data_IF_562052788044
#
_entry.id   IF_562052788044
#
_cell.length_a   1.000
_cell.length_b   1.000
_cell.length_c   1.000
_cell.angle_alpha   90.00
_cell.angle_beta   90.00
_cell.angle_gamma   90.00
#
_symmetry.space_group_name_H-M   'P 1'
#
loop_
_entity.id
_entity.type
_entity.pdbx_description
1 polymer ?
#
# COMPACT_ATOMS: atom_id res chain seq x y z
N UNK A 1 -21.16 -1.97 4.98
CA UNK A 1 -21.46 -0.62 5.45
C UNK A 1 -22.23 -0.40 6.44
N UNK A 2 -21.78 0.58 7.37
CA UNK A 2 -22.64 0.91 8.59
C UNK A 2 -23.82 1.32 8.22
N UNK A 3 -24.94 1.24 8.94
CA UNK A 3 -26.34 1.75 9.24
C UNK A 3 -26.36 3.50 9.08
N UNK A 4 -25.49 3.77 10.00
CA UNK A 4 -25.23 5.47 10.09
C UNK A 4 -25.03 5.90 8.45
N UNK A 5 -24.03 4.91 7.59
CA UNK A 5 -24.08 5.85 6.26
C UNK A 5 -25.10 4.80 5.15
N UNK A 6 -25.99 4.05 5.73
CA UNK A 6 -26.71 3.22 4.98
C UNK A 6 -28.19 4.21 4.93
N UNK A 7 -28.04 5.05 6.41
CA UNK A 7 -29.82 5.11 6.59
C UNK A 7 -30.13 6.58 5.73
N UNK A 8 -31.14 7.13 6.26
CA UNK A 8 -31.94 8.14 5.62
C UNK A 8 -30.98 9.36 5.46
N UNK A 9 -29.86 9.94 6.54
CA UNK A 9 -28.78 10.70 6.34
C UNK A 9 -27.89 10.39 5.67
N UNK A 10 -27.50 8.70 5.47
CA UNK A 10 -26.55 8.19 5.03
C UNK A 10 -25.49 8.78 4.18
N UNK A 11 -25.68 9.46 3.50
CA UNK A 11 -24.92 10.53 2.39
C UNK A 11 -23.91 11.49 3.20
N UNK A 12 -24.85 12.26 3.69
CA UNK A 12 -24.68 13.74 4.45
C UNK A 12 -23.98 12.92 5.47
N UNK A 13 -23.90 12.37 6.44
CA UNK A 13 -23.07 11.36 7.48
C UNK A 13 -21.78 11.18 6.81
N UNK A 14 -22.04 10.30 5.61
CA UNK A 14 -20.65 10.12 5.02
C UNK A 14 -19.92 11.20 4.60
N UNK A 15 -20.38 12.17 3.90
CA UNK A 15 -19.45 13.44 3.54
C UNK A 15 -18.90 14.59 4.92
N UNK A 16 -19.94 14.49 5.68
CA UNK A 16 -19.38 15.12 6.88
C UNK A 16 -17.72 14.72 7.48
N UNK A 17 -17.83 13.04 7.72
CA UNK A 17 -17.02 12.04 8.00
C UNK A 17 -15.81 12.68 6.88
N UNK A 18 -15.99 12.48 5.89
CA UNK A 18 -14.94 12.81 4.69
C UNK A 18 -14.45 13.88 5.16
N UNK A 19 -15.11 15.02 5.19
CA UNK A 19 -14.34 16.51 4.97
C UNK A 19 -13.77 16.40 6.72
N UNK A 20 -14.11 16.25 7.83
CA UNK A 20 -13.65 16.06 8.84
C UNK A 20 -12.23 15.20 9.32
N UNK A 21 -11.79 14.17 8.15
CA UNK A 21 -11.11 13.27 8.42
C UNK A 21 -10.02 13.19 7.14
N UNK A 22 -9.93 14.77 6.55
CA UNK A 22 -9.20 15.10 5.38
C UNK A 22 -8.84 14.75 4.02
N UNK A 23 -10.44 14.11 3.83
CA UNK A 23 -10.44 14.08 2.09
C UNK A 23 -10.03 15.08 1.00
N UNK A 24 -9.33 14.33 0.02
CA UNK A 24 -9.12 15.07 -0.59
C UNK A 24 -9.18 14.62 -1.97
N UNK A 25 -9.45 15.01 -3.61
CA UNK A 25 -9.73 14.47 -4.62
C UNK A 25 -8.13 13.50 -4.69
N UNK A 26 -6.98 13.44 -4.22
CA UNK A 26 -5.95 12.46 -4.31
C UNK A 26 -6.02 11.19 -3.45
N UNK A 27 -6.79 11.39 -2.99
CA UNK A 27 -7.43 10.02 -2.15
C UNK A 27 -8.65 8.89 -2.02
N UNK A 28 -7.85 7.88 -2.09
CA UNK A 28 -8.92 6.81 -2.20
C UNK A 28 -9.65 6.16 -0.40
N UNK A 29 -10.50 6.00 -0.53
CA UNK A 29 -11.31 5.55 0.78
C UNK A 29 -10.72 4.21 0.84
N UNK A 30 -10.06 3.48 2.10
CA UNK A 30 -9.60 2.19 2.24
C UNK A 30 -10.09 1.81 3.68
N UNK A 31 -9.69 0.04 3.92
CA UNK A 31 -10.37 0.07 5.00
C UNK A 31 -9.11 -0.45 6.05
N UNK A 32 -9.59 -0.37 7.24
CA UNK A 32 -7.89 -0.12 8.23
C UNK A 32 -7.64 -1.80 8.46
N UNK A 33 -9.01 -2.50 8.65
CA UNK A 33 -9.16 -3.96 8.95
C UNK A 33 -10.10 -4.34 7.25
N UNK A 34 -9.49 -4.92 6.56
CA UNK A 34 -9.97 -5.60 5.75
C UNK A 34 -11.29 -6.58 5.78
N UNK A 35 -11.34 -7.43 6.99
CA UNK A 35 -12.11 -8.36 7.08
C UNK A 35 -14.42 -7.09 7.80
N UNK A 36 -13.55 -5.50 7.83
CA UNK A 36 -14.59 -5.40 8.76
C UNK A 36 -15.57 -4.19 7.59
N UNK A 37 -16.31 -3.71 8.06
CA UNK A 37 -17.12 -3.11 7.47
C UNK A 37 -16.51 -1.19 6.37
N UNK A 38 -17.47 -0.81 5.56
CA UNK A 38 -17.08 0.58 5.64
C UNK A 38 -17.91 1.39 6.87
N UNK A 39 -17.48 1.95 7.48
CA UNK A 39 -17.31 2.53 8.97
C UNK A 39 -16.45 3.83 9.34
N UNK A 40 -17.00 4.75 9.76
CA UNK A 40 -16.00 6.11 10.43
C UNK A 40 -14.48 5.45 11.00
N UNK A 41 -14.80 4.20 12.11
CA UNK A 41 -13.88 3.37 12.79
C UNK A 41 -13.22 2.56 11.82
N UNK A 42 -13.47 2.18 10.78
CA UNK A 42 -12.73 0.92 9.93
C UNK A 42 -12.21 1.88 8.95
N UNK A 43 -12.60 3.29 8.20
CA UNK A 43 -12.18 3.89 7.32
C UNK A 43 -11.25 4.57 7.33
N UNK A 44 -9.99 5.10 6.44
CA UNK A 44 -9.43 5.85 5.90
C UNK A 44 -9.13 6.38 4.72
N UNK A 45 -8.61 7.94 4.41
CA UNK A 45 -8.21 8.36 2.98
C UNK A 45 -6.87 7.61 3.41
N UNK A 46 -6.56 7.25 1.85
CA UNK A 46 -4.64 6.88 1.84
C UNK A 46 -4.98 7.38 -0.11
N UNK A 47 -3.47 7.36 -0.29
CA UNK A 47 -3.04 7.22 -1.60
C UNK A 47 -3.29 6.00 -2.20
N UNK A 48 -3.56 6.01 -3.51
CA UNK A 48 -3.94 4.71 -4.68
C UNK A 48 -2.42 4.01 -4.45
N UNK A 49 -1.43 4.33 -4.35
CA UNK A 49 -0.19 3.96 -3.54
C UNK A 49 0.08 3.18 -2.57
N UNK A 50 -0.61 3.69 -1.19
CA UNK A 50 -0.61 2.92 0.10
C UNK A 50 -1.81 1.81 0.15
N UNK A 51 -2.95 2.31 -0.74
CA UNK A 51 -4.06 1.35 -1.04
C UNK A 51 -3.02 -0.31 -2.17
N UNK A 52 -2.83 -0.42 -2.93
CA UNK A 52 -2.05 -1.09 -3.58
C UNK A 52 -1.02 -1.82 -2.75
N UNK A 53 -0.24 -1.10 -1.52
CA UNK A 53 0.63 -2.28 -0.77
C UNK A 53 0.17 -2.65 0.32
N UNK A 54 -1.54 -2.43 0.96
CA UNK A 54 -2.28 -2.83 1.48
C UNK A 54 -3.16 -4.11 1.20
N UNK A 55 -3.11 -4.25 -0.16
CA UNK A 55 -4.00 -5.10 -0.36
C UNK A 55 -3.38 -6.71 -0.18
N UNK A 56 -4.11 -7.83 0.25
CA UNK A 56 -3.90 -8.75 0.56
C UNK A 56 -2.61 -9.83 -0.82
N UNK A 57 -2.85 -8.85 -1.73
CA UNK A 57 -1.65 -9.54 -2.92
C UNK A 57 -0.59 -9.01 -3.31
N UNK A 58 -0.49 -7.86 -2.01
CA UNK A 58 0.95 -7.36 -1.89
C UNK A 58 2.23 -8.36 -1.60
N UNK A 59 3.07 -9.15 -2.20
CA UNK A 59 3.94 -9.70 -1.61
C UNK A 59 5.03 -8.96 -0.44
N UNK A 60 4.66 -9.48 0.31
CA UNK A 60 5.72 -9.06 1.79
C UNK A 60 7.11 -10.07 1.67
N UNK A 61 7.93 -9.05 2.08
CA UNK A 61 9.24 -9.92 2.44
C UNK A 61 9.56 -9.70 3.86
N UNK A 62 10.12 -10.45 4.19
CA UNK A 62 10.29 -10.28 5.84
C UNK A 62 11.93 -10.30 5.18
N UNK A 63 12.84 -9.19 5.89
CA UNK A 63 14.05 -9.30 5.79
C UNK A 63 15.09 -8.23 7.17
N UNK A 64 15.80 -8.83 8.18
CA UNK A 64 16.43 -8.30 9.21
C UNK A 64 15.29 -7.79 10.28
N UNK A 65 14.17 -8.82 10.26
CA UNK A 65 13.20 -8.49 11.32
C UNK A 65 11.94 -7.50 10.89
N UNK A 66 12.04 -6.76 9.48
CA UNK A 66 10.88 -6.52 9.40
C UNK A 66 10.30 -6.76 8.11
N UNK A 67 9.07 -6.62 8.26
CA UNK A 67 8.39 -7.28 6.72
C UNK A 67 7.73 -5.84 6.68
N UNK A 68 8.18 -5.79 5.19
CA UNK A 68 7.65 -4.74 4.12
C UNK A 68 7.07 -5.31 2.85
N UNK A 69 6.27 -4.53 2.10
CA UNK A 69 5.97 -5.23 0.62
C UNK A 69 7.22 -5.06 -0.60
N UNK A 70 7.45 -5.63 -1.33
CA UNK A 70 8.12 -6.21 -2.55
C UNK A 70 8.27 -4.31 -3.38
N UNK A 71 7.50 -2.80 -3.08
CA UNK A 71 7.58 -1.59 -3.75
C UNK A 71 8.63 -0.75 -2.52
N UNK A 72 7.73 -1.50 -1.63
CA UNK A 72 8.93 -0.51 -0.36
C UNK A 72 10.05 -0.82 -0.24
N UNK A 73 10.54 -2.62 -0.10
CA UNK A 73 11.75 -2.44 -0.20
C UNK A 73 12.94 -1.89 -1.14
N UNK A 74 12.09 -1.87 -2.62
CA UNK A 74 12.71 -1.25 -3.58
C UNK A 74 12.84 0.07 -3.47
N UNK A 75 12.10 0.76 -3.31
CA UNK A 75 12.14 2.30 -2.79
C UNK A 75 13.53 2.45 -1.70
N UNK A 76 13.48 1.20 -0.67
CA UNK A 76 14.50 1.26 0.34
C UNK A 76 16.31 1.26 -0.01
N UNK A 77 16.01 -0.23 -1.06
CA UNK A 77 17.53 -0.69 -1.62
C UNK A 77 17.93 0.96 -2.92
N UNK A 78 16.91 1.74 -3.64
CA UNK A 78 16.83 2.09 -4.59
C UNK A 78 16.77 1.64 -5.63
N UNK A 79 15.92 0.47 -5.86
CA UNK A 79 15.79 -0.26 -7.20
C UNK A 79 14.62 -0.56 -8.02
N UNK A 80 14.14 -0.25 -9.02
CA UNK A 80 12.97 -0.93 -9.82
C UNK A 80 12.38 -1.90 -8.74
N UNK A 81 11.22 -1.62 -8.81
CA UNK A 81 9.85 -2.82 -8.25
C UNK A 81 10.01 -4.25 -9.12
N UNK A 82 10.15 -4.02 -10.10
CA UNK A 82 10.71 -5.56 -11.44
C UNK A 82 11.93 -5.89 -11.24
N UNK A 83 12.86 -5.10 -11.09
CA UNK A 83 13.97 -5.52 -10.78
C UNK A 83 14.03 -6.42 -9.37
N UNK A 84 13.32 -5.84 -8.33
CA UNK A 84 13.82 -6.77 -7.28
C UNK A 84 12.45 -8.39 -7.49
N UNK A 85 11.48 -7.82 -8.04
CA UNK A 85 10.45 -9.31 -8.08
C UNK A 85 10.91 -10.11 -9.22
N UNK A 86 11.61 -9.54 -10.21
CA UNK A 86 12.76 -11.01 -11.15
C UNK A 86 14.16 -11.49 -10.77
N UNK A 87 14.83 -10.34 -9.47
CA UNK A 87 15.41 -11.12 -8.73
C UNK A 87 14.91 -12.71 -7.96
N UNK A 88 13.80 -12.44 -7.25
CA UNK A 88 12.88 -13.23 -6.51
C UNK A 88 12.52 -14.40 -7.65
N UNK A 89 11.93 -14.25 -8.54
CA UNK A 89 11.68 -15.02 -9.59
C UNK A 89 12.85 -16.22 -10.12
N UNK A 90 13.90 -15.31 -10.12
CA UNK A 90 15.00 -16.10 -10.74
C UNK A 90 15.85 -16.78 -9.56
N UNK A 91 14.92 -16.78 -8.18
CA UNK A 91 15.33 -17.98 -7.18
C UNK A 91 16.23 -17.38 -6.18
N UNK A 92 16.42 -15.66 -6.17
CA UNK A 92 17.84 -15.33 -5.57
C UNK A 92 17.21 -15.18 -3.78
N UNK A 93 18.35 -15.71 -3.39
CA UNK A 93 18.10 -15.65 -1.74
C UNK A 93 17.16 -14.40 -1.40
N UNK A 94 16.45 -14.04 -0.12
CA UNK A 94 16.35 -12.83 0.35
C UNK A 94 17.13 -11.59 0.09
N UNK A 95 17.81 -12.26 0.95
CA UNK A 95 19.58 -11.21 1.58
C UNK A 95 20.27 -10.86 0.08
N UNK A 96 20.25 -11.77 -0.80
CA UNK A 96 20.68 -11.70 -1.96
C UNK A 96 20.05 -10.51 -2.99
N UNK A 97 19.09 -10.79 -2.87
CA UNK A 97 17.68 -9.73 -3.52
C UNK A 97 17.81 -8.50 -3.41
N UNK A 98 18.09 -8.04 -1.59
CA UNK A 98 17.52 -7.02 -0.94
C UNK A 98 19.08 -5.90 -0.99
N UNK A 99 20.53 -6.80 -1.23
CA UNK A 99 21.87 -6.27 -1.17
C UNK A 99 22.75 -6.19 -2.38
N UNK A 100 22.02 -6.78 -3.15
CA UNK A 100 23.18 -6.73 -4.51
C UNK A 100 22.60 -5.32 -5.20
N UNK A 101 23.02 -4.07 -5.16
CA UNK A 101 22.81 -2.78 -5.96
C UNK A 101 23.09 -3.69 -7.76
N UNK A 102 22.21 -2.37 -8.29
CA UNK A 102 21.94 -2.46 -9.72
C UNK A 102 23.06 -1.73 -10.09
N UNK A 103 23.91 -2.12 -11.28
CA UNK A 103 24.64 -1.56 -12.24
C UNK A 103 24.39 -0.10 -12.72
N UNK A 104 24.61 1.13 -11.82
CA UNK A 104 24.15 2.35 -12.63
C UNK A 104 24.04 2.46 -14.22
N UNK A 105 24.69 1.80 -15.27
CA UNK A 105 24.59 1.78 -16.41
C UNK A 105 22.65 1.57 -16.77
N UNK A 106 21.91 0.59 -16.11
CA UNK A 106 20.67 0.15 -16.34
C UNK A 106 19.62 0.85 -15.23
N UNK A 107 19.98 1.38 -14.25
CA UNK A 107 19.15 2.37 -13.83
C UNK A 107 18.49 3.75 -14.43
N UNK A 108 17.31 3.21 -14.86
CA UNK A 108 16.15 4.42 -15.64
C UNK A 108 16.68 5.21 -14.20
N UNK A 109 16.85 6.98 -14.74
CA UNK A 109 16.40 7.99 -13.94
C UNK A 109 15.08 7.65 -14.10
N UNK A 110 13.86 7.95 -12.78
CA UNK A 110 12.92 8.68 -12.74
C UNK A 110 12.86 9.92 -12.50
#
# INVERSE_FOLDING_TARGET
>A
MCDQWLGENGFVNFLDWALKNGYSEELTIDRIDNNGNYCPENCRWVTSLVQNNNSRHAKFIEYNGKKRSISEWARIIGISRDSLAKRLHMGWSIDKALSTPIDKRYSRKC
#
